data_IF_305132831832
#
_entry.id   IF_305132831832
#
_cell.length_a   1.000
_cell.length_b   1.000
_cell.length_c   1.000
_cell.angle_alpha   90.00
_cell.angle_beta   90.00
_cell.angle_gamma   90.00
#
_symmetry.space_group_name_H-M   'P 1'
#
loop_
_entity.id
_entity.type
_entity.pdbx_description
1 polymer ?
#
# COMPACT_ATOMS: atom_id res chain seq x y z
N UNK A 1 5.78 3.65 -1.56
CA UNK A 1 4.48 3.98 -2.15
C UNK A 1 3.62 4.41 -1.87
N UNK A 2 3.03 4.28 -0.93
CA UNK A 2 1.91 4.48 -0.13
C UNK A 2 1.99 6.27 0.44
N UNK A 3 3.06 6.84 0.41
CA UNK A 3 3.18 7.90 0.35
C UNK A 3 3.11 8.82 -0.46
N UNK A 4 3.63 7.95 -2.01
CA UNK A 4 3.34 8.64 -2.88
C UNK A 4 1.91 8.03 -4.23
N UNK A 5 0.87 7.82 -3.25
CA UNK A 5 0.12 7.20 -3.77
C UNK A 5 -0.19 5.99 -4.85
N UNK A 6 1.17 5.61 -4.97
CA UNK A 6 1.02 4.06 -5.57
C UNK A 6 0.90 2.91 -5.34
N UNK A 7 0.66 2.99 -3.90
CA UNK A 7 -0.16 1.88 -3.31
C UNK A 7 -1.63 2.32 -2.92
N UNK A 8 -2.70 1.91 -4.21
CA UNK A 8 -4.20 2.27 -4.00
C UNK A 8 -4.20 1.02 -2.88
N UNK A 9 -5.19 2.16 -1.85
CA UNK A 9 -6.17 1.44 -0.86
C UNK A 9 -6.89 2.20 -0.12
N UNK A 10 -7.89 1.43 0.48
CA UNK A 10 -8.88 2.72 1.05
C UNK A 10 -8.18 3.48 2.42
N UNK A 11 -8.99 4.05 3.14
CA UNK A 11 -8.12 4.99 4.02
C UNK A 11 -8.23 4.19 5.03
N UNK A 12 -8.74 3.17 5.79
CA UNK A 12 -8.72 2.26 6.32
C UNK A 12 -7.51 1.39 6.85
N UNK A 13 -7.29 1.01 5.91
CA UNK A 13 -5.95 0.33 5.27
C UNK A 13 -4.84 0.84 5.23
N UNK A 14 -4.73 2.58 4.97
CA UNK A 14 -4.02 3.62 4.68
C UNK A 14 -3.84 3.66 5.96
N UNK A 15 -4.60 3.58 6.92
CA UNK A 15 -4.14 4.07 8.55
C UNK A 15 -3.62 2.79 8.77
N UNK A 16 -4.36 1.66 8.29
CA UNK A 16 -3.23 0.52 9.71
C UNK A 16 -2.25 0.60 8.84
N UNK A 17 -1.55 0.43 7.53
CA UNK A 17 -0.07 0.42 7.35
C UNK A 17 0.48 1.50 7.82
N UNK A 18 0.10 2.48 8.17
CA UNK A 18 0.79 4.05 8.85
C UNK A 18 1.07 3.40 9.69
N UNK A 19 0.46 2.47 11.02
CA UNK A 19 0.36 2.89 12.03
C UNK A 19 1.53 1.63 12.55
N UNK A 20 1.64 0.58 11.74
CA UNK A 20 3.34 -0.12 11.94
C UNK A 20 4.14 0.24 11.23
N UNK A 21 4.12 1.46 10.43
CA UNK A 21 5.75 1.88 10.31
C UNK A 21 5.67 2.75 11.59
N UNK A 22 4.55 3.66 12.33
CA UNK A 22 4.65 4.06 13.39
C UNK A 22 4.95 3.45 14.69
N UNK A 23 4.20 2.37 14.79
CA UNK A 23 4.87 1.65 15.80
C UNK A 23 6.65 0.66 15.76
N UNK A 24 6.79 0.95 14.40
CA UNK A 24 8.44 0.46 14.46
C UNK A 24 9.22 1.47 14.20
N UNK A 25 9.13 2.65 14.25
CA UNK A 25 9.51 4.02 14.33
C UNK A 25 10.05 4.53 15.75
N UNK A 26 8.55 4.62 16.45
CA UNK A 26 8.12 5.22 17.84
C UNK A 26 8.20 4.07 18.66
N UNK A 27 8.29 2.84 18.79
CA UNK A 27 7.72 1.82 19.70
C UNK A 27 6.48 1.85 20.03
N UNK A 28 5.98 1.50 21.72
CA UNK A 28 4.62 1.29 21.87
C UNK A 28 4.21 3.09 22.05
N UNK A 29 2.64 3.13 21.77
CA UNK A 29 2.35 4.41 22.44
C UNK A 29 2.09 4.47 23.92
N UNK A 30 2.79 5.92 24.24
CA UNK A 30 2.48 6.47 25.75
C UNK A 30 1.82 7.57 25.44
N UNK A 31 0.73 7.52 26.48
CA UNK A 31 0.21 9.15 26.28
C UNK A 31 0.38 10.41 26.90
N UNK A 32 1.68 9.57 27.65
CA UNK A 32 2.27 11.58 28.06
C UNK A 32 3.54 11.70 26.94
N UNK A 33 3.65 11.13 25.90
CA UNK A 33 4.44 11.21 25.49
C UNK A 33 3.71 11.62 23.70
N UNK A 34 2.80 11.09 23.65
CA UNK A 34 1.66 11.01 22.64
C UNK A 34 0.57 11.66 22.96
N UNK A 35 0.38 12.79 23.43
CA UNK A 35 -0.90 13.06 24.38
C UNK A 35 -2.24 13.61 23.19
N UNK A 36 -2.11 13.30 21.96
CA UNK A 36 -3.03 13.37 20.41
C UNK A 36 -2.70 13.50 19.01
N UNK A 37 -3.22 13.06 18.10
CA UNK A 37 -2.70 12.89 17.06
C UNK A 37 -1.51 13.74 16.18
N UNK A 38 -0.77 14.58 16.81
CA UNK A 38 -0.31 15.35 16.16
C UNK A 38 1.37 14.99 16.09
N UNK A 39 1.41 14.32 16.77
CA UNK A 39 3.07 14.05 16.49
C UNK A 39 2.76 12.59 15.20
N UNK A 40 1.95 12.81 14.41
CA UNK A 40 2.08 11.94 13.34
C UNK A 40 2.02 12.89 12.15
N UNK A 41 1.94 14.45 12.07
CA UNK A 41 1.94 15.48 11.31
C UNK A 41 3.24 15.74 11.00
N UNK A 42 4.13 15.18 12.30
CA UNK A 42 5.08 15.13 11.28
C UNK A 42 6.32 14.68 10.06
N UNK A 43 4.92 13.44 9.78
CA UNK A 43 5.51 12.36 8.62
C UNK A 43 4.39 12.77 7.88
N UNK A 44 4.61 12.19 6.54
CA UNK A 44 3.47 11.74 5.65
C UNK A 44 3.37 10.66 5.22
N UNK A 45 2.88 10.21 5.57
CA UNK A 45 1.93 8.46 5.01
C UNK A 45 1.34 8.34 3.92
N UNK A 46 0.55 9.66 3.29
CA UNK A 46 -0.21 9.17 2.36
C UNK A 46 -0.40 10.84 1.18
N UNK A 47 -0.47 10.98 0.09
CA UNK A 47 -0.97 12.31 -0.18
C UNK A 47 -1.71 13.23 0.47
N UNK A 48 -2.66 12.61 0.27
CA UNK A 48 -4.21 13.27 1.37
C UNK A 48 -4.23 13.59 2.66
N UNK A 49 -2.73 13.43 3.17
CA UNK A 49 -3.31 13.09 4.98
C UNK A 49 -3.97 14.58 5.58
N UNK A 50 -5.16 14.17 6.42
CA UNK A 50 -5.67 15.48 7.52
C UNK A 50 -5.21 14.17 8.65
N UNK A 51 -6.49 15.31 9.37
CA UNK A 51 -6.32 15.02 10.60
C UNK A 51 -7.71 13.85 11.25
N UNK A 52 -8.56 13.73 10.06
CA UNK A 52 -9.10 12.43 10.33
C UNK A 52 -8.69 10.87 9.85
N UNK A 53 -7.13 11.14 9.06
CA UNK A 53 -6.56 9.61 9.25
C UNK A 53 -5.72 9.73 10.16
N UNK A 54 -5.36 10.74 10.71
CA UNK A 54 -4.04 11.22 11.84
C UNK A 54 -4.92 10.68 12.72
N UNK A 55 -5.88 10.79 13.29
CA UNK A 55 -7.15 10.14 14.43
C UNK A 55 -7.08 8.50 14.18
N UNK A 56 -7.22 8.23 13.13
CA UNK A 56 -7.11 6.63 12.79
C UNK A 56 -5.89 5.85 13.32
N UNK A 57 -5.24 6.83 12.43
CA UNK A 57 -3.43 6.21 12.87
C UNK A 57 -3.04 5.50 14.30
N UNK A 58 -3.37 6.75 15.17
CA UNK A 58 -3.15 7.09 16.19
C UNK A 58 -4.14 5.90 17.22
N UNK A 59 -5.35 5.74 16.83
CA UNK A 59 -5.82 4.66 17.46
C UNK A 59 -5.74 3.24 16.95
N UNK A 60 -5.07 2.83 15.47
CA UNK A 60 -4.79 1.85 15.43
C UNK A 60 -2.98 1.90 16.82
N UNK A 61 -2.42 2.81 16.19
CA UNK A 61 -1.11 2.40 17.04
C UNK A 61 -1.56 1.90 18.96
N UNK A 62 -1.91 2.45 19.34
CA UNK A 62 -2.91 1.97 20.58
C UNK A 62 -2.73 0.95 20.72
N UNK A 63 -3.16 0.07 19.85
CA UNK A 63 -3.75 -1.04 19.60
C UNK A 63 -2.22 -2.39 19.39
N UNK A 64 -1.22 -2.08 19.19
CA UNK A 64 0.26 -2.68 18.71
C UNK A 64 0.89 -2.71 20.11
N UNK A 65 0.54 -2.38 21.41
CA UNK A 65 1.08 -2.75 22.62
C UNK A 65 1.87 -3.94 22.59
N UNK A 66 3.23 -3.75 23.28
CA UNK A 66 4.70 -4.57 22.84
C UNK A 66 4.63 -5.31 21.35
N UNK A 67 4.42 -4.65 20.40
CA UNK A 67 4.57 -5.09 19.12
C UNK A 67 6.54 -4.95 18.71
N UNK A 68 6.98 -5.67 18.48
CA UNK A 68 8.48 -5.33 18.26
C UNK A 68 8.46 -4.96 16.99
N UNK A 69 9.84 -4.04 16.63
CA UNK A 69 9.59 -3.42 15.30
C UNK A 69 9.66 -4.09 14.00
N UNK A 70 10.52 -5.53 14.47
CA UNK A 70 10.13 -6.46 13.39
C UNK A 70 8.79 -7.40 12.88
N UNK A 71 8.01 -6.95 13.79
CA UNK A 71 6.84 -7.73 14.10
C UNK A 71 6.21 -6.93 12.84
N UNK A 72 5.88 -5.70 13.69
CA UNK A 72 5.53 -3.99 13.06
C UNK A 72 5.69 -4.41 11.17
N UNK A 73 6.93 -4.60 11.29
CA UNK A 73 7.01 -4.74 9.51
C UNK A 73 6.93 -5.53 8.81
N UNK A 74 6.68 -7.03 9.42
CA UNK A 74 6.21 -7.95 9.08
C UNK A 74 4.70 -8.20 8.79
N UNK A 75 3.95 -7.59 9.57
CA UNK A 75 2.29 -6.93 9.31
C UNK A 75 2.06 -5.98 8.29
N UNK A 76 2.92 -5.38 8.21
CA UNK A 76 3.06 -4.08 7.23
C UNK A 76 3.22 -4.86 6.07
N UNK A 77 4.42 -5.35 5.91
CA UNK A 77 4.13 -6.16 4.51
C UNK A 77 2.96 -7.56 4.35
N UNK A 78 2.25 -8.02 5.06
CA UNK A 78 1.59 -9.08 5.17
C UNK A 78 0.25 -8.29 4.79
N UNK A 79 0.08 -6.88 5.07
CA UNK A 79 -1.29 -6.27 4.67
C UNK A 79 -0.95 -5.70 3.35
N UNK A 80 0.25 -4.90 3.22
CA UNK A 80 -0.09 -4.33 1.84
C UNK A 80 0.46 -5.06 0.62
N UNK A 81 0.89 -6.68 0.68
CA UNK A 81 0.58 -7.83 -0.21
C UNK A 81 -0.51 -8.06 -0.64
N UNK A 82 -1.65 -7.68 0.36
CA UNK A 82 -3.28 -7.86 0.07
C UNK A 82 -3.65 -6.78 -0.81
N UNK A 83 -3.15 -5.88 -0.97
CA UNK A 83 -3.67 -4.85 -1.41
C UNK A 83 -3.60 -5.20 -3.00
N UNK A 84 -3.96 -4.78 -3.99
CA UNK A 84 -4.26 -5.11 -5.67
C UNK A 84 -3.06 -4.45 -6.21
N UNK A 85 -2.98 -3.37 -6.01
CA UNK A 85 -1.74 -2.63 -6.80
C UNK A 85 -0.60 -2.82 -6.02
N UNK A 86 -0.62 -3.56 -4.65
CA UNK A 86 0.74 -3.84 -4.20
C UNK A 86 2.07 -4.09 -4.87
N UNK A 87 3.33 -3.70 -5.59
CA UNK A 87 4.34 -4.17 -6.18
C UNK A 87 3.96 -4.00 -7.99
N UNK A 88 2.66 -3.19 -8.00
CA UNK A 88 2.05 -3.14 -9.35
C UNK A 88 2.48 -0.96 -10.51
N UNK A 89 3.77 -1.74 -11.26
CA UNK A 89 3.90 -0.42 -12.45
C UNK A 89 3.24 -0.64 -13.75
N UNK A 90 2.24 0.42 -13.41
CA UNK A 90 1.30 0.28 -15.09
C UNK A 90 2.29 0.99 -15.96
N UNK A 91 2.28 0.30 -17.61
CA UNK A 91 2.24 1.08 -18.40
C UNK A 91 1.07 0.94 -19.23
N UNK A 92 0.84 2.63 -19.80
CA UNK A 92 -0.19 2.58 -20.75
C UNK A 92 0.53 1.96 -22.26
N UNK A 93 -1.24 1.25 -22.33
CA UNK A 93 -0.88 0.36 -23.87
C UNK A 93 -2.65 0.59 -24.63
N UNK A 94 -2.20 0.08 -26.14
CA UNK A 94 -3.61 0.44 -26.49
C UNK A 94 -4.09 -1.85 -26.98
N UNK A 95 -4.86 -2.50 -27.50
CA UNK A 95 -5.23 -2.90 -28.16
C UNK A 95 -4.90 -3.03 -29.49
N UNK A 96 -5.22 -3.87 -30.34
CA UNK A 96 -5.67 -3.93 -32.03
C UNK A 96 -6.61 -2.97 -32.38
N UNK A 97 -7.65 -2.43 -31.39
CA UNK A 97 -8.83 -2.01 -31.68
C UNK A 97 -8.69 -0.53 -31.41
N UNK A 98 -7.48 -0.39 -30.54
CA UNK A 98 -7.10 1.08 -29.96
C UNK A 98 -7.74 1.43 -28.57
N UNK A 99 -8.32 0.55 -27.87
CA UNK A 99 -8.47 0.65 -26.47
C UNK A 99 -7.59 0.47 -25.55
N UNK A 100 -7.73 1.85 -24.48
CA UNK A 100 -7.04 2.26 -24.03
C UNK A 100 -6.92 0.82 -22.60
N UNK A 101 -5.29 0.71 -22.74
CA UNK A 101 -5.30 -0.32 -21.59
C UNK A 101 -3.85 -0.25 -20.63
N UNK A 102 -3.75 -1.04 -19.35
CA UNK A 102 -2.37 -1.04 -18.74
C UNK A 102 -1.72 -2.05 -18.61
N UNK A 103 -1.03 -2.17 -18.78
CA UNK A 103 0.52 -3.55 -19.14
C UNK A 103 1.05 -3.47 -17.16
N UNK A 104 1.48 -4.41 -16.63
CA UNK A 104 2.50 -4.57 -15.68
C UNK A 104 2.66 -5.86 -15.68
N UNK A 105 3.80 -6.15 -15.28
CA UNK A 105 4.90 -7.21 -14.91
C UNK A 105 4.35 -7.65 -13.45
N UNK A 106 4.36 -8.42 -13.18
CA UNK A 106 4.01 -9.52 -11.80
C UNK A 106 4.74 -10.64 -11.48
N UNK A 107 4.88 -11.63 -10.24
CA UNK A 107 5.75 -12.12 -9.97
C UNK A 107 4.68 -13.73 -10.43
N UNK A 108 3.12 -13.35 -10.62
CA UNK A 108 2.41 -14.06 -11.19
C UNK A 108 2.74 -14.69 -13.03
N UNK A 109 2.89 -13.21 -13.90
CA UNK A 109 2.58 -12.82 -15.15
C UNK A 109 2.71 -11.64 -15.72
N UNK A 110 2.41 -11.35 -16.79
CA UNK A 110 2.20 -10.07 -17.43
C UNK A 110 0.34 -9.72 -17.14
N UNK A 111 -0.02 -8.76 -16.04
CA UNK A 111 -1.08 -8.24 -16.40
C UNK A 111 -1.97 -7.02 -16.96
N UNK A 112 -3.10 -7.51 -17.22
CA UNK A 112 -3.62 -5.99 -18.07
C UNK A 112 -4.96 -6.00 -17.18
N UNK A 113 -4.99 -4.83 -17.14
CA UNK A 113 -6.14 -3.66 -16.69
C UNK A 113 -6.42 -2.90 -17.51
N UNK A 114 -7.47 -2.79 -17.42
CA UNK A 114 -8.83 -1.28 -18.16
C UNK A 114 -8.90 -0.66 -16.90
N UNK A 115 -8.29 0.60 -17.20
CA UNK A 115 -7.98 1.72 -16.01
C UNK A 115 -7.47 0.73 -14.77
N UNK A 116 -7.74 0.86 -13.57
CA UNK A 116 -7.38 0.11 -12.45
C UNK A 116 -8.13 -0.90 -12.05
N UNK A 117 -9.00 -1.74 -13.24
CA UNK A 117 -9.36 -3.23 -12.78
C UNK A 117 -8.50 -3.92 -13.68
N UNK A 118 -8.06 -4.92 -12.71
CA UNK A 118 -7.53 -6.09 -13.34
C UNK A 118 -8.26 -7.37 -14.51
N UNK A 119 -8.61 -6.89 -15.67
CA UNK A 119 -9.08 -8.25 -16.91
C UNK A 119 -8.68 -9.08 -17.11
N UNK A 120 -7.12 -9.32 -16.73
CA UNK A 120 -6.68 -10.30 -17.43
C UNK A 120 -5.13 -10.81 -16.94
N UNK A 121 -4.15 -11.75 -16.88
CA UNK A 121 -3.10 -12.63 -16.32
C UNK A 121 -2.24 -13.78 -17.38
N UNK A 122 -1.78 -13.00 -17.94
CA UNK A 122 -0.72 -14.05 -18.87
C UNK A 122 0.25 -14.66 -17.75
N UNK A 123 0.10 -15.69 -17.19
CA UNK A 123 0.74 -16.57 -16.52
C UNK A 123 1.99 -16.91 -17.50
N UNK A 124 3.37 -16.59 -16.80
CA UNK A 124 4.92 -17.10 -17.10
C UNK A 124 4.33 -18.77 -17.37
N UNK A 125 4.21 -19.61 -16.95
CA UNK A 125 4.14 -21.27 -16.86
C UNK A 125 3.53 -20.99 -18.53
N UNK A 126 2.38 -19.90 -18.93
CA UNK A 126 1.84 -20.32 -20.29
C UNK A 126 2.54 -19.25 -21.67
N UNK A 127 3.84 -18.17 -21.24
CA UNK A 127 4.08 -17.61 -21.96
C UNK A 127 5.59 -18.20 -22.71
N UNK A 128 5.49 -18.24 -24.10
CA UNK A 128 6.85 -19.16 -24.89
C UNK A 128 7.75 -18.08 -25.41
N UNK A 129 7.31 -17.00 -25.84
CA UNK A 129 8.08 -16.03 -26.03
C UNK A 129 7.53 -14.32 -25.53
N UNK A 130 8.43 -13.66 -25.42
CA UNK A 130 7.99 -12.16 -25.32
C UNK A 130 8.99 -11.34 -26.08
N UNK A 131 8.10 -10.11 -27.37
CA UNK A 131 9.23 -9.61 -28.10
C UNK A 131 8.49 -8.21 -28.72
N UNK A 132 9.02 -7.70 -28.87
CA UNK A 132 8.88 -5.79 -29.33
C UNK A 132 9.30 -5.63 -30.56
#
# INVERSE_FOLDING_TARGET
>A
DLAHGQLVCNSNTAALLASYIVQAECGDYVEEDYPDHRYLSLYKFVPSQDDHLERKIMENHKKHVSMTPGAADLNLLETARRCDMYGIKMHVAKDHEGVSLNLAVAHMGVLVFQQFTKINTFSWAKVRKLSY
#
